data_IF_724621228334
#
_entry.id   IF_724621228334
#
_cell.length_a   1.000
_cell.length_b   1.000
_cell.length_c   1.000
_cell.angle_alpha   90.00
_cell.angle_beta   90.00
_cell.angle_gamma   90.00
#
_symmetry.space_group_name_H-M   'P 1'
#
loop_
_entity.id
_entity.type
_entity.pdbx_description
1 polymer ?
#
# COMPACT_ATOMS: atom_id res chain seq x y z
N UNK A 1 14.03 -2.92 14.13
CA UNK A 1 12.84 -2.37 14.70
C UNK A 1 12.17 -2.80 13.72
N UNK A 2 10.49 -2.83 13.83
CA UNK A 2 9.44 -3.05 13.27
C UNK A 2 9.01 -1.82 13.18
N UNK A 3 8.73 -1.61 11.78
CA UNK A 3 8.10 -0.16 10.88
C UNK A 3 6.82 -0.81 10.25
N UNK A 4 5.57 -0.13 10.14
CA UNK A 4 4.78 0.28 9.63
C UNK A 4 4.60 1.76 8.62
N UNK A 5 4.07 1.19 7.82
CA UNK A 5 3.76 2.63 6.68
C UNK A 5 2.40 2.44 6.17
N UNK A 6 1.80 3.43 5.91
CA UNK A 6 0.59 3.08 5.52
C UNK A 6 0.87 4.58 4.31
N UNK A 7 0.55 3.89 3.42
CA UNK A 7 0.73 4.79 1.79
C UNK A 7 -0.67 5.71 2.02
N UNK A 8 -1.18 6.44 1.83
CA UNK A 8 -2.63 6.90 1.59
C UNK A 8 -2.53 7.96 0.73
N UNK A 9 -3.89 8.44 0.28
CA UNK A 9 -4.09 9.06 -0.61
C UNK A 9 -3.60 10.92 0.19
N UNK A 10 -3.87 10.67 0.90
CA UNK A 10 -3.55 12.51 1.54
C UNK A 10 -2.45 12.79 2.63
N UNK A 11 -1.89 11.51 3.09
CA UNK A 11 -0.67 11.71 3.93
C UNK A 11 -0.09 10.24 3.73
N UNK A 12 1.38 10.17 4.18
CA UNK A 12 1.95 8.90 4.16
C UNK A 12 2.42 9.04 6.18
N UNK A 13 1.50 7.68 6.87
CA UNK A 13 2.31 7.62 8.64
C UNK A 13 2.73 6.79 8.32
N UNK A 14 3.71 6.64 9.26
CA UNK A 14 4.69 5.81 9.81
C UNK A 14 4.56 5.66 11.17
N UNK A 15 4.96 4.63 11.98
CA UNK A 15 5.21 3.77 13.04
C UNK A 15 6.26 3.43 13.08
N UNK A 16 7.44 3.33 13.87
CA UNK A 16 8.51 2.51 14.12
C UNK A 16 8.28 1.70 15.46
N UNK A 17 8.46 0.36 15.79
CA UNK A 17 8.36 -0.13 17.20
C UNK A 17 9.99 -0.64 17.40
N UNK A 18 10.71 -0.33 18.36
CA UNK A 18 11.77 -1.04 19.05
C UNK A 18 11.34 -1.89 20.27
N UNK A 19 11.28 -3.38 20.28
CA UNK A 19 10.97 -4.45 21.26
C UNK A 19 9.51 -4.36 21.79
N UNK A 20 8.25 -4.15 20.77
CA UNK A 20 7.07 -3.64 21.01
C UNK A 20 6.81 -2.45 21.79
N UNK A 21 7.59 -1.67 21.80
CA UNK A 21 7.33 -0.34 21.97
C UNK A 21 7.39 0.92 21.28
N UNK A 22 7.19 1.89 21.04
CA UNK A 22 6.80 2.79 20.09
C UNK A 22 8.04 3.50 19.99
N UNK A 23 8.87 3.45 19.65
CA UNK A 23 9.97 4.14 19.08
C UNK A 23 9.89 5.98 18.61
N UNK A 24 8.98 5.70 17.38
CA UNK A 24 8.54 7.32 16.88
C UNK A 24 7.75 6.96 15.74
N UNK A 25 6.78 8.51 15.73
CA UNK A 25 5.32 8.11 14.78
C UNK A 25 5.16 9.26 13.89
N UNK A 26 4.70 9.54 13.15
CA UNK A 26 4.60 10.72 12.38
C UNK A 26 3.67 10.54 11.37
N UNK A 27 3.39 11.65 10.87
CA UNK A 27 2.58 11.72 9.13
C UNK A 27 3.11 12.80 8.54
N UNK A 28 3.02 12.77 7.27
CA UNK A 28 3.08 13.62 6.31
C UNK A 28 2.27 13.65 5.02
N UNK A 29 1.61 14.92 5.02
CA UNK A 29 0.80 15.02 3.94
C UNK A 29 1.83 15.20 2.47
N UNK A 30 0.94 14.33 1.26
CA UNK A 30 1.86 14.29 0.23
C UNK A 30 1.41 15.20 -0.70
N UNK A 31 0.60 16.03 -0.48
CA UNK A 31 0.63 17.54 -1.63
C UNK A 31 0.34 18.85 -1.12
N UNK A 32 0.87 19.11 0.20
CA UNK A 32 1.22 20.39 0.79
C UNK A 32 0.89 21.25 -0.38
N UNK A 33 1.44 21.47 -0.56
CA UNK A 33 2.06 22.55 -1.76
C UNK A 33 1.18 22.67 -2.37
N UNK A 34 0.10 21.96 -3.00
CA UNK A 34 -0.87 21.59 -3.74
C UNK A 34 -2.03 22.21 -4.23
N UNK A 35 -2.47 23.64 -4.48
CA UNK A 35 -3.96 24.25 -5.05
C UNK A 35 -4.71 23.40 -5.44
N UNK A 36 -5.69 23.02 -4.78
CA UNK A 36 -7.02 21.97 -5.35
C UNK A 36 -5.89 20.49 -5.36
N UNK A 37 -6.09 19.85 -4.58
CA UNK A 37 -5.86 17.81 -4.57
C UNK A 37 -6.94 17.59 -5.70
N UNK A 38 -6.23 16.69 -6.55
CA UNK A 38 -6.35 16.17 -7.62
C UNK A 38 -5.53 14.87 -7.54
N UNK A 39 -6.81 13.77 -6.79
CA UNK A 39 -5.83 12.11 -6.89
C UNK A 39 -5.57 11.97 -8.02
N UNK A 40 -5.78 12.52 -9.56
CA UNK A 40 -5.83 11.85 -10.49
C UNK A 40 -4.03 12.57 -11.03
N UNK A 41 -3.64 13.69 -10.29
CA UNK A 41 -2.34 14.60 -10.74
C UNK A 41 -1.24 13.90 -9.71
N UNK A 42 -1.18 12.80 -8.77
CA UNK A 42 -0.47 12.72 -8.17
C UNK A 42 0.23 11.63 -8.41
N UNK A 43 1.53 12.00 -8.98
CA UNK A 43 2.64 10.74 -9.33
C UNK A 43 3.39 9.54 -7.97
N UNK A 44 3.74 8.82 -8.49
CA UNK A 44 4.98 7.89 -7.63
C UNK A 44 5.86 9.00 -6.72
N UNK A 45 6.62 9.81 -7.36
CA UNK A 45 7.40 10.97 -6.65
C UNK A 45 6.79 11.77 -6.07
N UNK A 46 5.64 11.70 -5.72
CA UNK A 46 5.07 12.77 -4.40
C UNK A 46 4.98 11.82 -3.39
N UNK A 47 4.98 10.51 -3.41
CA UNK A 47 4.94 9.68 -2.23
C UNK A 47 6.34 9.27 -1.78
N UNK A 48 7.04 9.25 -2.35
CA UNK A 48 9.02 9.47 -2.53
C UNK A 48 9.59 10.27 -2.01
N UNK A 49 8.95 11.56 -2.11
CA UNK A 49 9.07 12.57 -1.38
C UNK A 49 8.54 12.92 -0.13
N UNK A 50 7.06 12.66 0.12
CA UNK A 50 6.68 12.67 1.21
C UNK A 50 7.40 11.89 2.57
N UNK A 51 7.83 10.44 1.91
CA UNK A 51 8.14 9.55 2.21
C UNK A 51 9.53 10.08 3.31
N UNK A 52 10.67 10.45 2.24
CA UNK A 52 12.15 10.54 2.56
C UNK A 52 12.63 12.13 3.41
N UNK A 53 10.94 12.93 3.30
CA UNK A 53 11.26 14.08 4.23
C UNK A 53 9.99 13.41 5.76
N UNK A 54 9.17 12.95 5.50
CA UNK A 54 8.86 11.93 6.80
C UNK A 54 10.03 11.44 7.41
N UNK A 55 10.69 10.33 7.07
CA UNK A 55 11.87 9.74 7.54
C UNK A 55 13.09 10.71 7.87
N UNK A 56 13.22 11.90 7.65
CA UNK A 56 14.24 12.62 7.77
C UNK A 56 13.71 13.70 9.16
N UNK A 57 13.02 13.87 9.07
CA UNK A 57 11.72 14.91 10.43
C UNK A 57 11.72 14.09 11.43
N UNK A 58 11.47 12.45 11.36
CA UNK A 58 11.71 11.73 12.51
C UNK A 58 13.08 11.08 12.52
N UNK A 59 14.26 11.65 12.32
CA UNK A 59 15.34 11.34 12.17
C UNK A 59 15.56 9.37 11.93
N UNK A 60 14.87 8.80 11.23
CA UNK A 60 14.56 7.58 10.87
C UNK A 60 15.00 6.99 9.87
N UNK A 61 16.39 6.12 10.27
CA UNK A 61 17.20 5.25 9.06
C UNK A 61 16.97 4.10 9.28
N UNK A 62 16.18 3.25 8.60
CA UNK A 62 15.85 2.25 8.06
C UNK A 62 17.12 1.30 7.28
N UNK A 63 17.32 0.20 7.80
CA UNK A 63 18.19 -0.55 7.87
C UNK A 63 17.61 -1.87 7.67
N UNK A 64 18.39 -2.49 6.20
CA UNK A 64 18.40 -4.01 6.40
C UNK A 64 17.81 -4.86 7.13
N UNK A 65 17.98 -4.99 8.22
CA UNK A 65 17.90 -5.66 9.53
C UNK A 65 16.48 -5.63 10.20
N UNK A 66 15.78 -4.81 9.55
CA UNK A 66 14.52 -3.92 9.69
C UNK A 66 13.49 -4.56 8.78
N UNK A 67 11.88 -4.90 9.82
CA UNK A 67 11.35 -5.35 9.24
C UNK A 67 10.24 -4.91 8.65
N UNK A 68 10.05 -4.20 7.56
CA UNK A 68 8.72 -3.10 7.22
C UNK A 68 7.67 -3.69 6.12
N UNK A 69 6.46 -3.81 7.15
CA UNK A 69 5.02 -3.78 6.38
C UNK A 69 4.18 -2.58 5.93
N UNK A 70 3.97 -2.55 4.81
CA UNK A 70 3.12 -1.70 4.69
C UNK A 70 1.91 -1.84 3.96
N UNK A 71 0.41 -0.68 3.77
CA UNK A 71 -0.33 -0.74 3.29
C UNK A 71 -0.72 0.00 2.69
N UNK A 72 -1.61 0.22 1.62
CA UNK A 72 -1.78 0.52 0.08
C UNK A 72 -3.29 0.82 0.43
N UNK A 73 -4.00 1.65 -0.53
CA UNK A 73 -5.23 2.23 -0.70
C UNK A 73 -5.43 2.86 -1.74
N UNK A 74 -6.81 3.09 -2.36
CA UNK A 74 -6.93 3.81 -3.30
C UNK A 74 -7.88 3.29 -4.64
N UNK A 75 -7.84 4.28 -5.31
CA UNK A 75 -8.83 3.79 -6.65
C UNK A 75 -8.33 2.88 -7.68
N UNK A 76 -6.84 2.55 -7.50
CA UNK A 76 -6.75 1.81 -7.95
C UNK A 76 -5.92 0.13 -7.34
N UNK A 77 -6.88 0.31 -6.12
CA UNK A 77 -6.76 -0.82 -5.40
C UNK A 77 -8.40 -1.28 -5.44
N UNK A 78 -8.57 -2.55 -5.93
CA UNK A 78 -10.21 -3.11 -5.69
C UNK A 78 -9.72 -4.23 -4.87
N UNK A 79 -11.19 -4.58 -4.03
CA UNK A 79 -11.55 -5.68 -3.10
C UNK A 79 -13.02 -6.05 -3.90
N UNK A 80 -12.56 -7.61 -3.57
CA UNK A 80 -14.34 -8.07 -4.27
C UNK A 80 -14.17 -8.96 -3.39
N UNK A 81 -15.16 -9.55 -2.69
CA UNK A 81 -16.38 -11.10 -2.00
C UNK A 81 -15.88 -12.05 -3.70
N UNK A 82 -15.48 -12.94 -3.61
CA UNK A 82 -15.84 -14.39 -4.68
C UNK A 82 -16.21 -15.30 -3.96
N UNK A 83 -17.08 -16.22 -4.29
CA UNK A 83 -17.21 -18.09 -3.81
C UNK A 83 -17.27 -18.30 -5.12
N UNK A 84 -16.32 -19.78 -4.54
CA UNK A 84 -16.07 -20.36 -5.53
C UNK A 84 -16.39 -21.92 -4.86
N UNK A 85 -15.66 -22.93 -6.13
CA UNK A 85 -15.53 -24.28 -5.14
C UNK A 85 -14.58 -24.91 -4.43
N UNK A 86 -14.35 -25.47 -3.84
CA UNK A 86 -13.29 -26.35 -3.26
C UNK A 86 -12.59 -26.45 -4.46
N UNK A 87 -10.90 -26.10 -4.18
CA UNK A 87 -10.36 -26.62 -5.76
C UNK A 87 -9.02 -26.81 -4.68
N UNK A 88 -8.00 -27.25 -6.14
CA UNK A 88 -6.44 -27.08 -5.57
C UNK A 88 -5.77 -25.33 -5.39
N UNK A 89 -5.02 -25.07 -4.86
CA UNK A 89 -4.37 -23.61 -4.91
C UNK A 89 -3.97 -23.70 -6.23
N UNK A 90 -3.21 -24.27 -6.94
CA UNK A 90 -2.93 -24.27 -8.39
C UNK A 90 -4.53 -23.26 -9.09
N UNK A 91 -5.17 -24.20 -9.27
CA UNK A 91 -6.42 -24.08 -9.91
C UNK A 91 -7.01 -22.43 -9.59
N UNK A 92 -7.42 -22.32 -8.33
CA UNK A 92 -7.96 -20.72 -7.43
C UNK A 92 -7.15 -20.17 -8.11
N UNK A 93 -5.53 -19.67 -8.70
CA UNK A 93 -5.18 -18.75 -8.48
C UNK A 93 -4.71 -18.53 -10.06
N UNK A 94 -5.32 -19.56 -11.13
CA UNK A 94 -5.73 -19.66 -12.17
C UNK A 94 -7.04 -18.95 -12.40
N UNK A 95 -7.97 -19.51 -12.18
CA UNK A 95 -9.31 -18.36 -12.07
C UNK A 95 -9.59 -16.75 -10.98
N UNK A 96 -8.49 -16.78 -10.19
CA UNK A 96 -8.52 -15.48 -9.54
C UNK A 96 -7.75 -14.38 -10.72
N UNK A 97 -6.84 -14.80 -11.58
CA UNK A 97 -5.90 -14.29 -12.36
C UNK A 97 -7.05 -13.89 -13.74
N UNK A 98 -7.62 -14.88 -13.71
CA UNK A 98 -8.67 -14.84 -15.64
C UNK A 98 -10.18 -13.72 -14.66
N UNK A 99 -10.69 -13.52 -13.54
CA UNK A 99 -11.52 -13.04 -12.89
C UNK A 99 -11.28 -11.83 -12.86
N UNK A 100 -9.58 -11.82 -12.33
CA UNK A 100 -9.40 -10.23 -11.59
C UNK A 100 -9.69 -9.33 -13.16
N UNK A 101 -9.22 -9.46 -14.58
CA UNK A 101 -9.02 -8.94 -15.83
C UNK A 101 -10.16 -8.56 -16.13
N UNK A 102 -11.60 -9.45 -15.81
CA UNK A 102 -12.99 -8.82 -16.10
C UNK A 102 -13.21 -7.62 -14.91
N UNK A 103 -12.48 -7.51 -13.82
CA UNK A 103 -13.43 -6.61 -13.02
C UNK A 103 -11.99 -5.40 -12.79
N UNK A 104 -10.94 -5.53 -12.93
CA UNK A 104 -10.36 -4.59 -12.72
C UNK A 104 -10.22 -3.33 -14.60
N UNK A 105 -10.27 -1.72 -14.04
CA UNK A 105 -10.04 -0.90 -15.52
C UNK A 105 -8.96 -1.45 -16.05
N UNK A 106 -9.13 -1.50 -17.82
CA UNK A 106 -7.60 -1.47 -18.12
C UNK A 106 -7.64 -0.46 -18.35
N UNK A 107 -6.07 -0.15 -18.02
CA UNK A 107 -5.52 1.38 -17.71
C UNK A 107 -4.05 0.51 -18.60
N UNK A 108 -3.99 -0.39 -18.80
CA UNK A 108 -2.96 -0.81 -19.90
C UNK A 108 -1.85 -1.70 -18.85
N UNK A 109 -1.78 -1.70 -18.02
CA UNK A 109 -0.98 -2.14 -17.20
C UNK A 109 -1.68 -3.68 -16.30
N UNK A 110 -0.84 -4.51 -16.41
CA UNK A 110 -1.57 -6.02 -15.26
C UNK A 110 -1.96 -5.90 -14.00
N UNK A 111 -2.75 -6.45 -13.72
CA UNK A 111 -3.03 -6.56 -12.15
C UNK A 111 -2.26 -7.20 -11.68
N UNK A 112 -1.63 -6.68 -10.39
CA UNK A 112 -1.66 -7.75 -9.04
C UNK A 112 -2.31 -7.88 -8.03
N UNK A 113 -2.95 -8.86 -8.32
CA UNK A 113 -3.82 -9.92 -7.62
C UNK A 113 -3.11 -10.74 -6.39
N UNK A 114 -3.93 -10.74 -5.34
CA UNK A 114 -3.82 -11.92 -4.29
C UNK A 114 -5.20 -11.82 -3.53
N UNK A 115 -5.60 -13.01 -2.74
CA UNK A 115 -6.64 -13.09 -1.96
C UNK A 115 -6.35 -13.92 -0.44
N UNK A 116 -7.43 -13.72 0.29
CA UNK A 116 -7.46 -14.44 1.33
C UNK A 116 -8.77 -15.15 1.43
N UNK A 117 -8.60 -16.63 1.85
CA UNK A 117 -9.87 -17.03 2.51
C UNK A 117 -10.67 -17.07 3.70
N UNK A 118 -11.72 -16.72 3.57
CA UNK A 118 -12.47 -16.20 4.85
C UNK A 118 -13.69 -17.14 5.37
N UNK A 119 -13.60 -18.35 4.39
CA UNK A 119 -14.59 -19.63 4.97
C UNK A 119 -14.50 -21.01 4.23
#
# INVERSE_FOLDING_TARGET
>A
MNIGIDFGHYSIKIVALDNNKIHTYGEKKIAEDMKGFDLDKLEPSHWVSAFNSLCDELNLKIKKTDTIVSSIAGSKVSIKPMTTLEMEESELVEILNFEAKKHIPLDGSDPVVDYHIVG
#
